data_IF_641797729503
#
_entry.id   IF_641797729503
#
_cell.length_a   1.000
_cell.length_b   1.000
_cell.length_c   1.000
_cell.angle_alpha   90.00
_cell.angle_beta   90.00
_cell.angle_gamma   90.00
#
_symmetry.space_group_name_H-M   'P 1'
#
loop_
_entity.id
_entity.type
_entity.pdbx_description
1 polymer ?
#
# COMPACT_ATOMS: atom_id res chain seq x y z
N UNK A 1 -34.35 -58.21 3.95
CA UNK A 1 -33.78 -57.48 4.66
C UNK A 1 -32.80 -57.34 3.61
N UNK A 2 -32.55 -56.16 3.77
CA UNK A 2 -31.67 -55.31 2.54
C UNK A 2 -30.69 -54.87 3.40
N UNK A 3 -29.00 -55.07 2.49
CA UNK A 3 -27.70 -54.97 3.33
C UNK A 3 -27.59 -53.64 3.51
N UNK A 4 -26.69 -52.91 4.35
CA UNK A 4 -26.57 -51.67 4.55
C UNK A 4 -25.79 -50.94 3.78
N UNK A 5 -26.36 -50.17 2.87
CA UNK A 5 -25.27 -49.58 1.81
C UNK A 5 -24.24 -48.09 2.76
N UNK A 6 -23.15 -48.59 2.15
CA UNK A 6 -21.12 -47.85 2.46
C UNK A 6 -21.91 -46.35 2.81
N UNK A 7 -21.84 -45.77 3.78
CA UNK A 7 -21.45 -44.61 4.28
C UNK A 7 -20.31 -43.92 4.22
N UNK A 8 -19.51 -44.40 3.04
CA UNK A 8 -18.38 -43.97 2.51
C UNK A 8 -18.16 -43.15 1.16
N UNK A 9 -19.21 -43.11 0.70
CA UNK A 9 -19.39 -41.85 -0.39
C UNK A 9 -19.60 -40.26 -0.19
N UNK A 10 -19.63 -39.92 1.07
CA UNK A 10 -19.86 -38.67 1.84
C UNK A 10 -18.81 -37.43 1.96
N UNK A 11 -17.90 -38.17 1.81
CA UNK A 11 -16.08 -37.27 2.26
C UNK A 11 -15.34 -36.67 1.32
N UNK A 12 -15.52 -37.14 -0.30
CA UNK A 12 -14.64 -36.88 -0.82
C UNK A 12 -15.17 -35.55 -1.92
N UNK A 13 -15.76 -34.00 -1.24
CA UNK A 13 -16.17 -33.20 -1.80
C UNK A 13 -16.39 -32.11 -1.26
N UNK A 14 -15.47 -31.64 0.55
CA UNK A 14 -14.71 -30.48 0.84
C UNK A 14 -13.65 -30.09 0.07
N UNK A 15 -13.35 -29.74 -0.74
CA UNK A 15 -12.34 -29.02 -1.18
C UNK A 15 -12.29 -27.60 -0.40
N UNK A 16 -11.70 -27.80 0.95
CA UNK A 16 -10.99 -26.51 1.17
C UNK A 16 -9.97 -26.60 0.49
N UNK A 17 -9.68 -25.11 0.02
CA UNK A 17 -8.57 -24.56 -0.49
C UNK A 17 -7.47 -25.15 0.41
N UNK A 18 -6.57 -25.58 -0.03
CA UNK A 18 -5.43 -25.66 0.69
C UNK A 18 -4.28 -24.69 1.09
N UNK A 19 -3.96 -24.33 2.00
CA UNK A 19 -3.10 -23.33 2.36
C UNK A 19 -2.28 -23.11 1.64
N UNK A 20 -1.54 -24.12 0.39
CA UNK A 20 -1.08 -23.98 -0.32
C UNK A 20 -1.26 -23.22 -1.52
N UNK A 21 -2.60 -23.03 -1.79
CA UNK A 21 -3.02 -21.86 -3.25
C UNK A 21 -3.46 -20.64 -2.14
N UNK A 22 -2.62 -20.11 -1.50
CA UNK A 22 -2.88 -19.05 -1.01
C UNK A 22 -1.27 -18.15 -1.54
N UNK A 23 -0.52 -19.55 -2.09
CA UNK A 23 0.98 -18.94 -2.33
C UNK A 23 0.71 -18.30 -4.34
N UNK A 24 -0.71 -18.74 -4.49
CA UNK A 24 -1.05 -18.01 -6.07
C UNK A 24 -1.31 -16.73 -6.05
N UNK A 25 -1.11 -16.00 -4.67
CA UNK A 25 -1.45 -14.69 -4.78
C UNK A 25 -0.26 -13.96 -4.55
N UNK A 26 1.03 -14.22 -4.11
CA UNK A 26 2.43 -13.60 -4.35
C UNK A 26 2.83 -12.94 -5.69
N UNK A 27 2.64 -13.92 -6.87
CA UNK A 27 3.06 -13.37 -7.88
C UNK A 27 2.72 -11.99 -8.76
N UNK A 28 0.76 -11.34 -8.01
CA UNK A 28 0.08 -10.79 -8.64
C UNK A 28 0.76 -9.44 -8.04
N UNK A 29 1.27 -9.90 -6.32
CA UNK A 29 2.11 -8.22 -5.59
C UNK A 29 2.83 -8.36 -6.55
N UNK A 30 4.03 -9.02 -7.28
CA UNK A 30 5.35 -9.36 -7.28
C UNK A 30 5.35 -8.10 -8.41
N UNK A 31 4.55 -8.42 -9.55
CA UNK A 31 3.84 -7.66 -10.13
C UNK A 31 3.71 -6.39 -10.06
N UNK A 32 3.07 -5.93 -9.32
CA UNK A 32 2.13 -4.63 -9.12
C UNK A 32 3.45 -3.20 -8.11
N UNK A 33 4.75 -4.10 -8.84
CA UNK A 33 5.98 -3.33 -7.86
C UNK A 33 6.30 -3.50 -6.50
N UNK A 34 5.63 -4.58 -5.92
CA UNK A 34 6.76 -5.80 -4.92
C UNK A 34 7.74 -5.97 -4.90
N UNK A 35 8.44 -5.11 -4.07
CA UNK A 35 10.10 -5.07 -3.85
C UNK A 35 10.51 -6.73 -3.42
N UNK A 36 9.52 -7.97 -3.01
CA UNK A 36 10.01 -8.98 -2.33
C UNK A 36 9.74 -8.92 -0.66
N UNK A 37 9.95 -7.55 -0.35
CA UNK A 37 9.92 -7.76 1.49
C UNK A 37 8.54 -7.84 1.76
N UNK A 38 8.54 -8.83 2.73
CA UNK A 38 7.28 -8.99 3.83
C UNK A 38 7.05 -8.01 4.45
N UNK A 39 5.36 -7.89 4.16
CA UNK A 39 4.73 -6.69 4.77
C UNK A 39 3.87 -7.34 5.90
N UNK A 40 4.11 -7.22 7.13
CA UNK A 40 3.55 -7.82 8.46
C UNK A 40 1.79 -7.27 8.18
N UNK A 41 0.95 -6.19 7.36
CA UNK A 41 -0.21 -5.98 7.17
C UNK A 41 -0.37 -5.38 5.95
N UNK A 42 -1.38 -5.15 5.25
CA UNK A 42 -1.26 -4.43 3.85
C UNK A 42 -2.63 -3.15 4.07
N UNK A 43 -3.14 -3.19 5.28
CA UNK A 43 -3.85 -1.72 6.08
C UNK A 43 -5.10 -1.67 4.89
N UNK A 44 -5.49 -2.66 4.24
CA UNK A 44 -6.29 -2.21 3.38
C UNK A 44 -6.29 -1.93 1.66
N UNK A 45 -4.75 -1.86 1.61
CA UNK A 45 -3.91 -1.67 0.24
C UNK A 45 -4.55 -2.56 -1.13
N UNK A 46 -4.96 -3.73 -0.48
CA UNK A 46 -5.35 -4.81 -1.63
C UNK A 46 -6.38 -4.51 -2.00
N UNK A 47 -7.63 -4.26 -0.92
CA UNK A 47 -8.94 -3.84 -1.56
C UNK A 47 -9.41 -2.31 -1.81
N UNK A 48 -8.46 -1.58 -2.09
CA UNK A 48 -8.26 -0.28 -2.54
C UNK A 48 -8.45 1.04 -1.49
N UNK A 49 -8.08 0.20 -0.07
CA UNK A 49 -8.92 1.47 0.56
C UNK A 49 -7.05 1.97 1.71
N UNK A 50 -6.93 2.75 2.32
CA UNK A 50 -5.90 2.49 3.39
C UNK A 50 -6.28 2.87 4.53
N UNK A 51 -6.26 1.70 6.05
CA UNK A 51 -6.38 1.71 7.28
C UNK A 51 -5.66 2.94 7.91
N UNK A 52 -5.52 4.79 7.56
CA UNK A 52 -4.89 5.90 7.73
C UNK A 52 -4.64 5.31 9.59
N UNK A 53 -5.67 5.35 10.19
CA UNK A 53 -5.95 5.37 11.65
C UNK A 53 -5.06 4.01 12.29
N UNK A 54 -4.74 3.03 11.91
CA UNK A 54 -3.35 1.80 12.22
C UNK A 54 -2.42 2.38 11.97
N UNK A 55 -2.22 2.68 10.38
CA UNK A 55 -0.73 3.54 10.18
C UNK A 55 -0.61 4.72 11.07
N UNK A 56 -1.14 5.64 11.41
CA UNK A 56 -1.43 6.48 11.79
C UNK A 56 -0.53 6.24 13.67
N UNK A 57 -1.27 5.34 13.88
CA UNK A 57 -0.66 4.61 15.03
C UNK A 57 0.56 4.07 14.73
N UNK A 58 0.86 3.50 14.49
CA UNK A 58 2.30 2.62 14.25
C UNK A 58 3.26 3.82 13.50
N UNK A 59 2.81 4.90 12.90
CA UNK A 59 4.03 6.03 12.37
C UNK A 59 3.94 6.93 13.36
N UNK A 60 2.69 7.40 14.29
CA UNK A 60 3.12 9.03 15.23
C UNK A 60 3.19 7.95 16.72
N UNK A 61 3.83 6.89 16.99
CA UNK A 61 4.47 5.82 17.71
C UNK A 61 5.84 6.16 18.02
N UNK A 62 6.08 6.35 16.71
CA UNK A 62 7.70 6.31 16.30
C UNK A 62 7.80 7.90 16.37
N UNK A 63 8.73 8.76 16.89
CA UNK A 63 9.04 10.09 16.71
C UNK A 63 9.92 10.57 15.16
N UNK A 64 9.16 10.70 13.93
CA UNK A 64 9.79 11.16 12.90
C UNK A 64 9.69 10.19 11.59
N UNK A 65 8.67 10.00 10.87
CA UNK A 65 8.81 9.06 9.93
C UNK A 65 9.72 8.40 8.35
N UNK A 66 11.33 8.62 9.49
CA UNK A 66 12.11 7.65 9.10
C UNK A 66 12.79 6.55 9.72
N UNK A 67 11.61 6.75 11.20
CA UNK A 67 12.01 5.41 12.25
C UNK A 67 11.23 4.40 11.95
N UNK A 68 10.05 4.35 11.89
CA UNK A 68 8.84 3.69 11.20
C UNK A 68 9.53 2.05 10.22
N UNK A 69 10.33 2.31 9.66
CA UNK A 69 10.95 1.63 8.13
C UNK A 69 12.09 0.96 8.81
N UNK A 70 12.38 1.62 10.06
CA UNK A 70 14.06 1.10 10.54
C UNK A 70 13.76 0.37 11.73
N UNK A 71 12.98 0.45 12.28
CA UNK A 71 13.21 -0.57 13.28
C UNK A 71 11.96 -1.90 13.55
N UNK A 72 11.74 -2.30 12.32
CA UNK A 72 11.53 -3.83 12.24
C UNK A 72 12.40 -4.60 11.39
N UNK A 73 12.72 -5.90 11.92
CA UNK A 73 13.84 -6.47 10.94
C UNK A 73 13.50 -6.85 9.39
N UNK A 74 13.95 -6.91 8.75
CA UNK A 74 14.38 -6.99 7.38
C UNK A 74 13.01 -8.00 6.77
N UNK A 75 12.31 -8.52 7.60
CA UNK A 75 11.82 -9.37 7.29
C UNK A 75 10.31 -9.24 7.64
N UNK A 76 9.93 -8.62 8.61
CA UNK A 76 9.00 -7.83 9.23
C UNK A 76 8.47 -6.53 9.45
N UNK A 77 8.61 -5.65 8.69
CA UNK A 77 8.26 -4.08 8.00
C UNK A 77 7.07 -3.61 8.11
N UNK A 78 6.46 -2.96 9.13
CA UNK A 78 4.80 -2.66 9.15
C UNK A 78 4.00 -1.64 8.15
N UNK A 79 5.58 -0.75 7.51
CA UNK A 79 4.67 0.09 6.86
C UNK A 79 5.71 0.76 5.96
N UNK A 80 4.95 1.10 4.82
CA UNK A 80 6.22 1.29 3.99
C UNK A 80 5.63 3.10 3.82
N UNK A 81 6.53 3.95 3.53
CA UNK A 81 6.10 5.34 3.68
C UNK A 81 6.87 6.38 2.55
N UNK A 82 6.88 7.49 2.03
CA UNK A 82 6.85 8.24 1.62
C UNK A 82 7.59 9.02 2.15
N UNK A 83 8.81 9.88 1.61
CA UNK A 83 9.66 10.94 2.41
C UNK A 83 9.74 12.15 1.56
N UNK A 84 10.49 13.18 2.04
CA UNK A 84 11.05 13.96 1.54
C UNK A 84 9.87 15.57 1.17
N UNK A 85 10.39 16.48 1.24
CA UNK A 85 9.68 18.03 0.84
C UNK A 85 8.95 18.35 -0.77
N UNK A 86 9.43 17.26 -1.25
CA UNK A 86 8.97 16.83 -2.90
C UNK A 86 7.25 16.53 -2.26
N UNK A 87 7.08 16.05 -2.22
CA UNK A 87 6.27 15.43 -1.46
C UNK A 87 4.44 16.77 -1.55
N UNK A 88 5.25 17.54 -0.63
CA UNK A 88 4.06 19.05 -0.63
C UNK A 88 4.19 19.45 -1.77
N UNK A 89 6.07 20.18 -2.45
CA UNK A 89 5.77 20.50 -3.61
C UNK A 89 4.80 20.06 -4.93
N UNK A 90 4.79 18.77 -4.89
CA UNK A 90 4.27 17.90 -6.20
C UNK A 90 2.79 18.50 -6.75
N UNK A 91 2.08 18.08 -5.20
CA UNK A 91 0.80 18.28 -4.83
C UNK A 91 0.59 20.48 -5.33
N UNK A 92 1.54 20.82 -5.53
CA UNK A 92 1.50 22.37 -5.34
C UNK A 92 0.61 23.45 -5.11
N UNK A 93 -0.53 23.00 -4.14
CA UNK A 93 -1.68 23.27 -4.15
C UNK A 93 -1.25 23.36 -2.36
N UNK A 94 -2.25 24.03 -1.69
CA UNK A 94 -2.76 23.99 -0.39
C UNK A 94 -2.93 22.53 0.96
N UNK A 95 -3.43 21.81 -0.31
CA UNK A 95 -4.26 20.52 -0.20
C UNK A 95 -2.84 19.42 -0.11
N UNK A 96 -2.07 19.49 -0.31
CA UNK A 96 -0.66 18.59 -0.42
C UNK A 96 0.16 18.64 0.42
N UNK A 97 0.25 20.07 0.39
CA UNK A 97 0.94 20.35 2.13
C UNK A 97 0.65 19.94 3.30
N UNK A 98 -0.68 19.59 3.20
CA UNK A 98 -1.42 19.13 4.58
C UNK A 98 -1.37 17.51 4.69
N UNK A 99 -0.08 16.29 3.61
CA UNK A 99 -0.24 15.29 3.99
C UNK A 99 0.54 15.14 4.96
N UNK A 100 -0.04 14.69 6.15
CA UNK A 100 0.33 14.27 7.48
C UNK A 100 1.69 12.81 7.74
N UNK A 101 1.70 12.18 8.71
CA UNK A 101 2.74 10.67 8.88
C UNK A 101 1.58 10.08 8.65
N UNK A 102 0.28 9.58 8.73
CA UNK A 102 -0.15 8.36 8.50
C UNK A 102 -0.32 8.70 6.85
N UNK A 103 -0.80 9.96 6.10
CA UNK A 103 -1.23 9.66 5.07
C UNK A 103 -0.07 9.71 3.78
N UNK A 104 1.24 10.02 4.61
CA UNK A 104 2.59 9.42 3.75
C UNK A 104 2.78 7.75 4.12
N UNK A 105 2.46 7.62 5.08
CA UNK A 105 2.08 5.85 5.17
C UNK A 105 1.43 5.29 4.13
N UNK A 106 0.47 5.86 4.41
CA UNK A 106 -0.63 4.96 3.38
C UNK A 106 0.00 5.46 1.67
N UNK A 107 0.05 6.60 1.11
CA UNK A 107 1.05 6.49 0.60
C UNK A 107 1.95 5.96 -0.39
N UNK A 108 2.95 5.88 1.15
CA UNK A 108 3.86 5.00 0.44
C UNK A 108 3.82 3.55 0.43
N UNK A 109 2.94 3.38 1.13
CA UNK A 109 2.39 1.59 1.02
C UNK A 109 1.64 1.35 0.00
N UNK A 110 0.66 2.18 -0.54
CA UNK A 110 -0.04 2.26 -1.75
C UNK A 110 1.19 1.93 -2.97
N UNK A 111 2.34 2.54 -2.80
CA UNK A 111 3.50 2.89 -4.00
C UNK A 111 3.82 1.21 -3.57
N UNK A 112 4.24 0.77 -2.71
CA UNK A 112 5.26 -0.04 -2.60
C UNK A 112 4.32 -1.60 -2.81
N UNK A 113 2.90 -1.89 -2.30
CA UNK A 113 2.02 -3.19 -2.61
C UNK A 113 0.94 -3.24 -3.45
N UNK A 114 0.52 -1.78 -3.42
CA UNK A 114 -0.76 -1.20 -4.60
C UNK A 114 -0.85 -1.81 -6.18
N UNK A 115 -1.58 -2.55 -6.40
CA UNK A 115 -1.91 -2.99 -8.06
C UNK A 115 -1.71 -1.84 -8.65
N UNK A 116 -0.93 -2.27 -9.69
CA UNK A 116 -0.93 -1.10 -10.62
C UNK A 116 -2.36 -0.60 -11.67
N UNK A 117 -2.71 0.72 -11.80
CA UNK A 117 -4.08 1.10 -12.68
C UNK A 117 -5.10 0.30 -11.18
N UNK A 118 -4.88 0.45 -10.12
CA UNK A 118 -5.93 0.70 -9.30
C UNK A 118 -5.86 1.56 -8.00
N UNK A 119 -6.83 2.44 -8.05
CA UNK A 119 -7.21 3.61 -6.78
C UNK A 119 -7.18 2.88 -5.69
N UNK A 120 -6.53 3.29 -4.12
CA UNK A 120 -6.33 3.08 -3.11
C UNK A 120 -7.09 4.60 -2.86
N UNK A 121 -7.85 4.78 -2.08
CA UNK A 121 -8.30 5.47 -1.61
C UNK A 121 -8.18 6.32 0.06
N UNK A 122 -8.06 7.17 0.89
CA UNK A 122 -8.49 7.40 2.53
C UNK A 122 -8.95 8.48 2.38
N UNK A 123 -9.54 8.72 3.46
CA UNK A 123 -10.02 10.29 4.32
C UNK A 123 -9.00 10.51 5.37
N UNK A 124 -8.53 11.72 4.94
CA UNK A 124 -7.99 12.48 6.90
C UNK A 124 -9.35 13.02 7.20
N UNK A 125 -9.73 13.14 8.10
CA UNK A 125 -10.56 13.61 9.14
C UNK A 125 -10.41 14.93 9.50
N UNK A 126 -8.88 15.05 10.13
CA UNK A 126 -8.64 16.19 10.41
C UNK A 126 -8.37 17.62 9.90
N UNK A 127 -8.12 16.76 8.41
CA UNK A 127 -8.30 18.01 7.44
C UNK A 127 -9.23 18.12 6.31
N UNK A 128 -10.22 17.17 6.47
CA UNK A 128 -11.63 16.90 5.35
C UNK A 128 -11.06 16.78 3.82
N UNK A 129 -9.69 15.99 4.21
CA UNK A 129 -8.87 15.70 2.55
C UNK A 129 -9.59 14.23 2.17
N UNK A 130 -9.93 13.99 1.37
CA UNK A 130 -9.84 12.31 0.43
C UNK A 130 -9.21 12.34 -0.47
N UNK A 131 -7.71 11.26 -0.22
CA UNK A 131 -7.06 11.55 -1.13
C UNK A 131 -7.16 10.36 -1.92
N UNK A 132 -6.91 9.86 -3.57
CA UNK A 132 -6.62 9.10 -3.83
C UNK A 132 -5.46 8.57 -4.65
N UNK A 133 -4.53 7.35 -4.43
CA UNK A 133 -3.37 7.49 -5.36
C UNK A 133 -3.44 6.02 -6.21
N UNK A 134 -3.36 6.04 -7.18
CA UNK A 134 -3.31 4.83 -8.21
C UNK A 134 -1.56 5.02 -8.73
N UNK A 135 -1.48 3.63 -8.29
CA UNK A 135 -0.07 3.33 -8.70
C UNK A 135 0.34 3.16 -10.12
N UNK A 136 0.88 3.22 -10.45
CA UNK A 136 1.63 2.65 -12.03
C UNK A 136 2.22 1.36 -11.87
N UNK A 137 2.65 1.17 -13.11
CA UNK A 137 3.84 -0.03 -12.91
C UNK A 137 5.16 0.14 -12.23
N UNK A 138 5.43 -0.85 -11.92
CA UNK A 138 7.12 -0.51 -11.55
C UNK A 138 8.24 -0.47 -12.75
N UNK A 139 9.05 0.24 -12.61
CA UNK A 139 10.28 0.11 -13.26
C UNK A 139 11.41 0.35 -12.81
N UNK A 140 12.86 0.24 -13.28
CA UNK A 140 13.94 0.31 -12.52
C UNK A 140 14.60 1.60 -13.74
N UNK A 141 14.85 2.69 -12.58
CA UNK A 141 15.56 4.13 -12.70
C UNK A 141 16.93 4.22 -12.50
N UNK A 142 17.81 4.22 -13.35
CA UNK A 142 19.25 4.45 -12.83
C UNK A 142 19.47 3.53 -11.29
N UNK A 143 18.84 2.31 -11.38
CA UNK A 143 19.18 1.31 -10.48
C UNK A 143 18.21 0.90 -9.59
N UNK A 144 17.16 1.62 -9.41
CA UNK A 144 16.48 2.28 -8.12
C UNK A 144 15.26 1.68 -8.34
N UNK A 145 14.02 1.07 -8.01
CA UNK A 145 12.71 0.71 -8.23
C UNK A 145 11.93 1.86 -8.05
N UNK A 146 11.12 2.49 -9.14
CA UNK A 146 10.42 3.47 -8.99
C UNK A 146 9.55 3.21 -9.62
N UNK A 147 8.18 3.65 -9.60
CA UNK A 147 7.09 3.70 -10.05
C UNK A 147 6.07 5.18 -10.28
N UNK A 148 5.56 5.21 -11.41
CA UNK A 148 4.75 6.37 -11.62
C UNK A 148 3.43 6.54 -10.70
N UNK A 149 2.62 7.60 -10.45
CA UNK A 149 1.18 7.14 -9.52
C UNK A 149 0.62 8.73 -10.22
N UNK A 150 -0.23 8.39 -9.84
CA UNK A 150 -1.66 9.66 -10.03
C UNK A 150 -1.53 10.17 -8.16
N UNK A 151 -1.56 11.04 -8.36
CA UNK A 151 -2.59 11.22 -6.52
C UNK A 151 -3.44 12.68 -7.14
N UNK A 152 -4.52 11.98 -6.47
CA UNK A 152 -5.87 12.97 -6.29
C UNK A 152 -6.08 13.46 -4.90
N UNK A 153 -6.15 14.22 -4.60
CA UNK A 153 -6.89 15.28 -3.61
C UNK A 153 -8.43 15.81 -3.53
N UNK A 154 -9.31 15.72 -2.42
CA UNK A 154 -10.60 16.26 -2.71
C UNK A 154 -10.65 16.89 -1.53
N UNK A 155 -11.42 18.16 -1.62
CA UNK A 155 -12.00 18.55 0.10
C UNK A 155 -12.93 19.73 -0.30
N UNK A 156 -14.20 19.57 -0.02
CA UNK A 156 -15.11 19.85 -0.33
C UNK A 156 -15.55 19.78 -2.24
N UNK A 157 -16.07 21.09 -2.59
CA UNK A 157 -15.77 20.90 -4.39
C UNK A 157 -14.48 21.65 -5.15
N UNK A 158 -13.38 21.24 -4.01
CA UNK A 158 -11.88 21.73 -4.37
C UNK A 158 -11.61 19.91 -4.77
N UNK A 159 -10.94 19.96 -6.35
CA UNK A 159 -10.27 18.74 -6.69
C UNK A 159 -9.13 18.62 -7.33
N UNK A 160 -7.70 18.69 -6.49
CA UNK A 160 -6.27 18.53 -7.18
C UNK A 160 -5.62 17.31 -7.90
N UNK A 161 -5.36 17.17 -9.15
CA UNK A 161 -4.90 15.78 -9.26
C UNK A 161 -3.43 16.63 -9.87
N UNK A 162 -2.21 15.06 -9.44
CA UNK A 162 -1.29 15.29 -9.74
C UNK A 162 -0.56 13.68 -10.40
N UNK A 163 0.41 13.90 -11.46
CA UNK A 163 1.39 12.56 -11.59
C UNK A 163 2.78 12.67 -11.19
N UNK A 164 2.79 12.28 -11.37
CA UNK A 164 5.00 11.78 -10.59
C UNK A 164 5.14 10.64 -10.71
N UNK A 165 6.44 10.76 -10.77
CA UNK A 165 7.36 9.70 -9.76
C UNK A 165 7.95 9.21 -8.98
N UNK A 166 7.74 8.22 -8.19
CA UNK A 166 8.45 7.52 -6.47
C UNK A 166 9.67 6.26 -6.87
N UNK A 167 10.42 6.99 -6.37
CA UNK A 167 11.67 5.77 -6.35
C UNK A 167 12.23 5.30 -4.95
N UNK A 168 12.37 4.53 -4.50
CA UNK A 168 12.39 3.85 -3.41
C UNK A 168 14.52 4.12 -3.18
N UNK A 169 14.35 4.40 -1.93
CA UNK A 169 15.92 5.21 -1.83
C UNK A 169 16.29 4.18 -0.95
N UNK A 170 15.11 3.71 0.53
CA UNK A 170 15.44 2.06 0.90
C UNK A 170 14.36 1.53 0.99
N UNK A 171 15.00 -0.05 1.52
CA UNK A 171 13.30 -0.88 1.16
C UNK A 171 12.16 0.34 2.39
N UNK A 172 10.82 0.19 1.68
CA UNK A 172 10.02 0.50 1.94
C UNK A 172 9.89 2.21 2.52
N UNK A 173 10.88 2.99 1.77
CA UNK A 173 11.26 4.36 2.21
C UNK A 173 11.13 4.64 0.08
N UNK A 174 10.51 5.85 -0.12
CA UNK A 174 10.06 6.02 -0.82
C UNK A 174 10.15 7.38 -1.02
N UNK A 175 10.71 8.27 -2.76
CA UNK A 175 10.88 9.60 -2.25
C UNK A 175 10.76 9.64 -3.72
N UNK A 176 9.93 11.26 -3.68
CA UNK A 176 9.11 11.96 -5.07
C UNK A 176 10.44 12.47 -6.30
N UNK A 177 10.87 11.59 -7.24
CA UNK A 177 11.71 12.32 -8.67
C UNK A 177 11.26 13.39 -8.90
N UNK A 178 12.31 14.98 -8.87
CA UNK A 178 11.66 15.65 -9.29
C UNK A 178 11.59 15.23 -10.72
#
# INVERSE_FOLDING_TARGET
MPTPASISAWNSRRNFPRESDAAGVAPQILQGGYTGTKWERDYGISSGSCNREEIGALVGGVIGGAVGARTASEENRTVAVIIGAAVGALVGSRIGRELDEADRGCFGHALEIGTAGRAVRWNNAATGVTYVVVPGSGEKLDGKSCRNFTLTAVRGARTEKRAGTACQTAIGTWAIRP
#
